data_IF_300433662037
#
_entry.id   IF_300433662037
#
_cell.length_a   1.000
_cell.length_b   1.000
_cell.length_c   1.000
_cell.angle_alpha   90.00
_cell.angle_beta   90.00
_cell.angle_gamma   90.00
#
_symmetry.space_group_name_H-M   'P 1'
#
loop_
_entity.id
_entity.type
_entity.pdbx_description
1 polymer ?
#
# COMPACT_ATOMS: atom_id res chain seq x y z
N UNK A 1 -15.81 -40.81 6.85
CA UNK A 1 -15.48 -40.13 5.27
C UNK A 1 -15.44 -38.81 5.41
N UNK A 2 -14.13 -38.12 5.20
CA UNK A 2 -13.58 -36.60 5.98
C UNK A 2 -14.64 -35.33 4.83
N UNK A 3 -15.22 -34.86 5.50
CA UNK A 3 -16.40 -33.55 4.52
C UNK A 3 -15.56 -32.78 3.86
N UNK A 4 -15.84 -32.72 2.47
CA UNK A 4 -14.92 -31.64 1.76
C UNK A 4 -15.79 -30.19 2.50
N UNK A 5 -14.77 -29.52 2.29
CA UNK A 5 -14.56 -28.20 2.62
C UNK A 5 -15.39 -27.29 1.75
N UNK A 6 -16.09 -26.53 1.53
CA UNK A 6 -16.75 -25.78 0.36
C UNK A 6 -16.03 -24.44 0.71
N UNK A 7 -15.62 -24.41 -0.99
CA UNK A 7 -14.20 -23.00 -0.70
C UNK A 7 -15.28 -21.92 -1.04
N UNK A 8 -16.11 -21.44 -0.07
CA UNK A 8 -17.15 -20.21 -0.38
C UNK A 8 -16.49 -18.80 -1.24
N UNK A 9 -16.41 -18.65 -2.55
CA UNK A 9 -16.41 -17.38 -3.12
C UNK A 9 -16.44 -16.25 -2.56
N UNK A 10 -15.70 -15.62 -2.04
CA UNK A 10 -15.30 -14.13 -1.59
C UNK A 10 -16.20 -13.10 -2.54
N UNK A 11 -17.11 -12.58 -2.63
CA UNK A 11 -17.81 -11.79 -3.31
C UNK A 11 -16.67 -10.44 -3.51
N UNK A 12 -16.85 -10.03 -4.78
CA UNK A 12 -15.75 -8.23 -5.01
C UNK A 12 -16.03 -7.49 -4.42
N UNK A 13 -15.02 -7.09 -3.33
CA UNK A 13 -15.20 -5.93 -2.85
C UNK A 13 -14.78 -4.59 -3.57
N UNK A 14 -15.73 -3.69 -3.07
CA UNK A 14 -15.30 -2.49 -4.13
C UNK A 14 -13.87 -2.62 -3.95
N UNK A 15 -13.90 -1.35 -5.28
CA UNK A 15 -12.07 -0.70 -5.19
C UNK A 15 -11.78 0.37 -3.96
N UNK A 16 -11.28 -0.41 -3.14
CA UNK A 16 -11.12 0.81 -2.11
C UNK A 16 -9.47 1.27 -2.42
N UNK A 17 -9.28 2.19 -1.92
CA UNK A 17 -7.32 2.80 -2.19
C UNK A 17 -6.36 1.58 -2.20
N UNK A 18 -6.76 0.63 -1.15
CA UNK A 18 -5.86 -0.37 -1.64
C UNK A 18 -5.66 -1.14 -3.08
N UNK A 19 -6.72 -1.19 -3.70
CA UNK A 19 -7.10 -1.89 -4.62
C UNK A 19 -6.00 -1.04 -5.96
N UNK A 20 -5.69 0.20 -5.67
CA UNK A 20 -5.01 1.30 -6.83
C UNK A 20 -3.58 0.64 -6.42
N UNK A 21 -3.03 0.40 -5.30
CA UNK A 21 -2.07 0.78 -4.58
C UNK A 21 -1.21 -1.16 -5.02
N UNK A 22 -2.36 -2.04 -4.78
CA UNK A 22 -2.20 -3.35 -5.56
C UNK A 22 -1.37 -3.71 -7.01
N UNK A 23 -2.14 -2.72 -7.63
CA UNK A 23 -1.89 -3.00 -8.94
C UNK A 23 -0.90 -2.20 -9.08
N UNK A 24 -0.30 -0.61 -8.92
CA UNK A 24 1.00 0.19 -8.96
C UNK A 24 2.24 -0.85 -8.41
N UNK A 25 1.81 -1.79 -7.60
CA UNK A 25 3.04 -2.58 -6.75
C UNK A 25 3.08 -4.04 -7.78
N UNK A 26 1.99 -4.47 -8.56
CA UNK A 26 1.93 -5.51 -9.17
C UNK A 26 2.57 -4.86 -10.41
N UNK A 27 2.59 -4.03 -11.19
CA UNK A 27 2.86 -3.35 -12.46
C UNK A 27 4.74 -2.90 -12.00
N UNK A 28 5.13 -2.51 -11.03
CA UNK A 28 6.46 -2.46 -10.53
C UNK A 28 7.09 -4.12 -10.61
N UNK A 29 6.79 -4.90 -9.91
CA UNK A 29 7.05 -6.52 -10.00
C UNK A 29 6.57 -6.91 -11.74
N UNK A 30 6.39 -6.91 -12.58
CA UNK A 30 5.58 -7.19 -13.58
C UNK A 30 4.76 -8.29 -13.73
N UNK A 31 3.99 -8.11 -12.34
CA UNK A 31 2.61 -9.57 -11.77
C UNK A 31 1.35 -8.82 -12.33
N UNK A 32 1.15 -7.38 -13.05
CA UNK A 32 0.05 -7.02 -13.64
C UNK A 32 -0.98 -7.84 -14.44
N UNK A 33 -0.24 -8.69 -15.35
CA UNK A 33 -1.05 -9.15 -16.31
C UNK A 33 -1.58 -10.84 -15.37
N UNK A 34 -0.89 -10.96 -14.57
CA UNK A 34 -1.03 -12.44 -13.63
C UNK A 34 -2.21 -12.20 -12.30
N UNK A 35 -1.89 -10.56 -12.66
CA UNK A 35 -2.88 -10.01 -11.20
C UNK A 35 -4.35 -9.63 -12.12
N UNK A 36 -3.96 -9.18 -13.34
CA UNK A 36 -5.28 -8.63 -14.25
C UNK A 36 -6.48 -9.85 -14.49
N UNK A 37 -5.62 -11.06 -15.14
CA UNK A 37 -6.18 -12.50 -14.92
C UNK A 37 -6.59 -13.05 -13.80
N UNK A 38 -7.09 -12.42 -12.93
CA UNK A 38 -8.32 -13.44 -12.24
C UNK A 38 -7.98 -14.20 -11.12
N UNK A 39 -6.42 -14.18 -10.81
CA UNK A 39 -6.16 -14.99 -9.35
C UNK A 39 -5.45 -16.49 -10.30
N UNK A 40 -5.61 -17.05 -11.04
CA UNK A 40 -5.61 -18.73 -11.21
C UNK A 40 -3.67 -18.49 -11.90
N UNK A 41 -3.44 -17.40 -12.30
CA UNK A 41 -2.15 -17.45 -12.72
C UNK A 41 -0.90 -16.52 -11.38
N UNK A 42 -1.54 -15.89 -11.02
CA UNK A 42 -0.81 -15.74 -9.91
C UNK A 42 0.07 -16.79 -8.39
N UNK A 43 0.77 -16.97 -8.23
CA UNK A 43 1.40 -17.59 -7.49
C UNK A 43 1.32 -17.58 -6.02
N UNK A 44 1.00 -18.27 -5.10
CA UNK A 44 1.18 -17.46 -3.54
C UNK A 44 2.63 -16.82 -3.22
N UNK A 45 3.87 -17.04 -3.91
CA UNK A 45 4.68 -17.02 -3.69
C UNK A 45 4.73 -14.55 -4.10
N UNK A 46 4.20 -15.00 -5.70
CA UNK A 46 3.87 -13.52 -6.04
C UNK A 46 2.73 -13.15 -5.40
N UNK A 47 1.61 -13.35 -4.92
CA UNK A 47 0.99 -12.81 -4.18
C UNK A 47 0.95 -12.02 -3.24
N UNK A 48 2.16 -13.00 -2.18
CA UNK A 48 2.91 -12.69 -1.14
C UNK A 48 4.26 -11.63 -1.28
N UNK A 49 4.90 -11.34 -2.11
CA UNK A 49 5.62 -10.66 -3.12
C UNK A 49 4.92 -9.44 -2.93
N UNK A 50 3.76 -8.87 -3.95
CA UNK A 50 3.14 -8.02 -3.94
C UNK A 50 2.15 -7.25 -2.57
N UNK A 51 2.30 -8.41 -1.83
CA UNK A 51 1.72 -7.96 -0.44
C UNK A 51 2.69 -7.68 0.02
N UNK A 52 3.38 -8.02 0.32
CA UNK A 52 4.87 -7.38 1.09
C UNK A 52 5.57 -6.19 0.97
N UNK A 53 5.60 -5.50 -0.69
CA UNK A 53 5.72 -4.42 -1.24
C UNK A 53 5.07 -3.40 -0.88
N UNK A 54 2.96 -3.78 -1.16
CA UNK A 54 2.40 -3.07 -0.48
C UNK A 54 2.66 -2.45 0.80
N UNK A 55 2.44 -3.37 1.91
CA UNK A 55 3.73 -3.19 3.59
C UNK A 55 4.23 -1.84 3.31
N UNK A 56 5.39 -2.17 2.43
CA UNK A 56 6.99 -1.60 2.64
C UNK A 56 6.45 -0.09 2.03
N UNK A 57 5.87 -0.24 1.01
CA UNK A 57 5.38 1.19 0.63
C UNK A 57 4.48 2.13 1.50
N UNK A 58 3.08 1.52 2.14
CA UNK A 58 2.47 1.93 3.38
C UNK A 58 3.62 2.35 4.48
N UNK A 59 4.47 1.74 5.16
CA UNK A 59 4.85 1.97 6.32
C UNK A 59 6.04 3.72 5.67
N UNK A 60 6.55 3.53 4.69
CA UNK A 60 7.68 4.78 4.00
C UNK A 60 6.27 5.36 3.82
N UNK A 61 5.13 5.80 3.28
CA UNK A 61 4.30 6.71 3.11
C UNK A 61 4.07 7.21 4.72
N UNK A 62 3.47 6.70 5.36
CA UNK A 62 3.32 6.97 6.67
C UNK A 62 4.79 7.75 7.66
N UNK A 63 6.44 6.91 7.65
CA UNK A 63 7.56 7.57 7.55
C UNK A 63 7.82 9.32 7.17
N UNK A 64 7.53 9.18 5.94
CA UNK A 64 7.36 10.39 4.97
C UNK A 64 6.28 11.46 5.89
N UNK A 65 5.07 10.87 5.98
CA UNK A 65 4.39 11.89 5.94
C UNK A 65 4.47 12.68 7.75
N UNK A 66 5.19 11.95 8.74
CA UNK A 66 5.44 11.97 9.91
C UNK A 66 6.45 12.71 10.06
N UNK A 67 7.77 12.67 9.00
CA UNK A 67 8.78 13.39 8.78
C UNK A 67 8.30 14.74 8.54
N UNK A 68 7.62 15.46 7.24
CA UNK A 68 6.80 16.20 6.71
C UNK A 68 6.23 17.40 7.54
N UNK A 69 5.62 16.65 8.81
CA UNK A 69 4.76 16.93 9.67
C UNK A 69 5.83 18.04 10.74
N UNK A 70 6.53 16.98 10.76
CA UNK A 70 7.76 17.87 12.18
C UNK A 70 8.38 18.91 11.33
N UNK A 71 8.89 18.66 9.77
CA UNK A 71 9.35 19.62 8.98
C UNK A 71 8.70 20.92 9.18
N UNK A 72 7.22 20.54 9.12
CA UNK A 72 6.33 21.90 8.73
C UNK A 72 5.91 22.82 10.09
N UNK A 73 6.05 21.92 11.08
CA UNK A 73 6.14 22.14 12.42
C UNK A 73 7.22 23.04 12.87
N UNK A 74 8.65 23.01 12.45
CA UNK A 74 9.74 23.25 12.92
C UNK A 74 9.97 24.84 11.89
N UNK A 75 9.35 24.59 10.41
CA UNK A 75 9.69 25.63 9.55
C UNK A 75 8.24 27.01 10.06
N UNK A 76 7.41 26.16 10.60
CA UNK A 76 6.37 27.49 11.65
C UNK A 76 6.64 28.24 12.63
N UNK A 77 7.60 27.74 13.69
CA UNK A 77 8.32 27.94 14.77
C UNK A 77 9.57 28.94 14.33
N UNK A 78 10.28 29.08 13.30
CA UNK A 78 11.22 30.04 12.86
C UNK A 78 10.52 30.97 12.14
N UNK A 79 9.67 32.05 12.58
CA UNK A 79 9.69 33.19 12.33
C UNK A 79 10.28 33.81 13.54
N UNK A 80 10.89 34.27 13.27
CA UNK A 80 11.85 35.29 14.17
C UNK A 80 11.09 36.97 14.10
N UNK A 81 9.84 36.65 15.04
CA UNK A 81 9.37 38.40 15.18
C UNK A 81 9.96 38.45 16.50
N UNK A 82 11.41 39.21 16.27
CA UNK A 82 11.69 40.84 16.68
C UNK A 82 12.02 40.77 17.78
N UNK A 83 13.48 41.74 18.09
CA UNK A 83 12.94 43.19 18.26
C UNK A 83 14.33 44.16 17.86
N UNK A 84 14.06 45.44 17.48
CA UNK A 84 15.04 46.61 18.03
C UNK A 84 16.22 46.62 17.22
N UNK A 85 15.62 47.91 16.24
CA UNK A 85 16.15 49.39 16.85
C UNK A 85 15.33 50.56 16.13
#
# INVERSE_FOLDING_TARGET
MPEKKTVKKKKAKKPGPHERLKWETARELGLDDDLAKAGDELTVREAGKIGGQMVRKLIRAGQKALADEQRKQTAAETTPDSPEK
#
